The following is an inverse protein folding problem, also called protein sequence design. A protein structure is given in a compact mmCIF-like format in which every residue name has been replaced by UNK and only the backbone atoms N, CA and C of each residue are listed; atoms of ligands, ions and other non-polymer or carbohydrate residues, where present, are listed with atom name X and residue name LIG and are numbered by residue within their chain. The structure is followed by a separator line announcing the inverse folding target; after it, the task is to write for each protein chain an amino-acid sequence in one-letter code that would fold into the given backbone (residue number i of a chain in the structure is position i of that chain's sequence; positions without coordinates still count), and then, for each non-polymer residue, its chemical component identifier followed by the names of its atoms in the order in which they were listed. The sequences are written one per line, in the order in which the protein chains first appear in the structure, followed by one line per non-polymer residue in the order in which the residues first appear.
data_IF_393785746771
#
_entry.id   IF_393785746771
#
_cell.length_a   1.000
_cell.length_b   1.000
_cell.length_c   1.000
_cell.angle_alpha   90.00
_cell.angle_beta   90.00
_cell.angle_gamma   90.00
#
_symmetry.space_group_name_H-M   'P 1'
#
loop_
_entity.id
_entity.type
_entity.pdbx_description
1 polymer ?
#
# COMPACT_ATOMS: atom_id res chain seq x y z
N UNK A 1 -10.33 -22.32 -10.26
CA UNK A 1 -9.09 -21.11 -10.19
C UNK A 1 -8.41 -21.33 -8.85
N UNK A 2 -7.10 -21.78 -8.64
CA UNK A 2 -6.93 -21.81 -7.34
C UNK A 2 -6.04 -20.40 -7.08
N UNK A 3 -6.65 -20.41 -5.90
CA UNK A 3 -6.22 -18.12 -5.33
C UNK A 3 -4.92 -18.93 -4.41
N UNK A 4 -3.79 -17.89 -5.26
CA UNK A 4 -2.63 -18.06 -4.28
C UNK A 4 -2.65 -16.68 -3.17
N UNK A 5 -2.88 -17.28 -1.86
CA UNK A 5 -2.37 -15.86 -1.08
C UNK A 5 -1.57 -16.39 -0.42
N UNK A 6 -0.55 -17.12 -0.57
CA UNK A 6 0.97 -17.44 0.09
C UNK A 6 2.11 -18.27 -0.96
N UNK A 7 3.09 -17.35 -0.86
CA UNK A 7 4.40 -18.55 -1.53
C UNK A 7 5.40 -18.77 -0.31
N UNK A 8 5.67 -20.15 0.28
CA UNK A 8 6.71 -19.77 1.20
C UNK A 8 6.35 -19.77 2.80
N UNK A 9 7.06 -19.25 3.20
CA UNK A 9 6.30 -18.61 4.67
C UNK A 9 7.62 -17.28 4.80
N UNK A 10 6.77 -16.32 5.20
CA UNK A 10 7.30 -15.54 6.30
C UNK A 10 8.27 -15.83 7.58
N UNK A 11 8.96 -14.69 7.46
CA UNK A 11 10.15 -14.66 9.07
C UNK A 11 9.28 -14.72 10.41
N UNK A 12 7.88 -14.86 10.18
CA UNK A 12 7.20 -14.90 11.64
C UNK A 12 6.10 -15.49 11.55
N UNK A 13 5.51 -15.81 12.74
CA UNK A 13 4.20 -16.53 12.81
C UNK A 13 3.20 -15.64 12.93
N UNK A 14 1.55 -16.42 12.73
CA UNK A 14 0.32 -15.71 13.15
C UNK A 14 0.65 -15.06 14.49
N UNK A 15 1.08 -15.93 15.74
CA UNK A 15 0.37 -15.83 16.95
C UNK A 15 1.91 -14.39 17.40
N UNK A 16 3.18 -14.21 16.98
CA UNK A 16 3.61 -13.54 16.91
C UNK A 16 2.71 -11.89 16.41
N UNK A 17 2.40 -12.21 15.45
CA UNK A 17 1.39 -10.68 14.61
C UNK A 17 0.82 -10.34 15.87
N UNK A 18 -0.43 -11.65 16.49
CA UNK A 18 -1.11 -11.27 17.55
C UNK A 18 -0.41 -10.86 18.89
N UNK A 19 0.42 -11.15 18.79
CA UNK A 19 1.64 -10.47 19.99
C UNK A 19 1.88 -9.08 20.46
N UNK A 20 1.65 -8.38 19.40
CA UNK A 20 2.44 -7.13 18.78
C UNK A 20 1.01 -6.14 19.05
N UNK A 21 -0.09 -6.34 18.75
CA UNK A 21 -1.48 -5.25 18.97
C UNK A 21 -1.36 -4.33 19.96
N UNK A 22 -1.31 -4.64 20.92
CA UNK A 22 -1.11 -3.47 22.10
C UNK A 22 -0.18 -2.96 21.97
N UNK A 23 1.19 -2.92 21.56
CA UNK A 23 2.50 -2.19 21.49
C UNK A 23 2.39 -1.51 19.95
N UNK A 24 1.51 -1.67 19.08
CA UNK A 24 1.11 -0.99 18.06
C UNK A 24 0.09 -0.09 18.26
N UNK A 25 -0.79 -0.17 19.05
CA UNK A 25 -2.22 0.84 19.32
C UNK A 25 -1.31 1.80 20.57
N UNK A 26 -0.87 1.61 20.99
CA UNK A 26 0.81 2.40 21.94
C UNK A 26 0.98 2.90 20.99
N UNK A 27 1.70 2.95 20.36
CA UNK A 27 2.84 3.93 19.22
C UNK A 27 1.95 4.42 18.26
N UNK A 28 0.75 3.96 17.75
CA UNK A 28 -0.42 4.71 17.14
C UNK A 28 -1.07 5.83 17.39
N UNK A 29 -1.22 5.83 18.70
CA UNK A 29 -1.56 6.69 19.20
C UNK A 29 -0.76 8.40 19.52
N UNK A 30 0.33 7.94 19.62
CA UNK A 30 1.14 9.09 19.28
C UNK A 30 1.50 9.62 17.81
N UNK A 31 0.90 8.79 17.09
CA UNK A 31 0.94 9.56 15.57
C UNK A 31 1.01 10.87 15.18
N UNK A 32 2.09 11.58 14.77
CA UNK A 32 1.26 13.30 14.54
C UNK A 32 0.42 13.33 13.72
N UNK A 33 -0.01 12.60 12.91
CA UNK A 33 -1.19 12.74 12.17
C UNK A 33 -2.45 11.89 12.59
N UNK A 34 -3.27 13.15 12.95
CA UNK A 34 -4.77 12.25 13.23
C UNK A 34 -5.92 11.77 12.73
N UNK A 35 -6.22 12.78 11.55
CA UNK A 35 -6.88 12.59 10.84
C UNK A 35 -6.00 11.98 9.26
N UNK A 36 -5.81 10.99 8.61
CA UNK A 36 -5.30 10.70 7.80
C UNK A 36 -6.07 9.94 6.72
N UNK A 37 -7.29 10.70 6.29
CA UNK A 37 -8.28 10.40 5.57
C UNK A 37 -7.60 10.46 4.18
N UNK A 38 -7.72 9.10 3.26
CA UNK A 38 -6.97 9.36 2.02
C UNK A 38 -6.11 8.37 2.11
N UNK A 39 -5.23 8.25 2.96
CA UNK A 39 -4.07 7.08 3.31
C UNK A 39 -4.52 5.99 4.30
N UNK A 40 -3.43 5.29 4.91
CA UNK A 40 -3.58 4.65 5.58
C UNK A 40 -4.07 4.63 7.42
N UNK A 41 -5.15 3.71 7.18
CA UNK A 41 -5.22 3.45 8.77
C UNK A 41 -4.48 2.63 9.42
N UNK A 42 -5.47 2.39 10.66
CA UNK A 42 -4.64 1.24 11.74
C UNK A 42 -4.66 -0.29 10.74
N UNK A 43 -5.39 -1.05 10.16
CA UNK A 43 -5.23 -2.33 9.85
C UNK A 43 -3.53 -2.35 8.59
N UNK A 44 -3.37 -1.13 7.91
CA UNK A 44 -2.53 -1.30 7.29
C UNK A 44 -0.82 -0.21 7.98
N UNK A 45 -1.65 0.42 8.82
CA UNK A 45 -0.20 1.20 9.05
C UNK A 45 0.70 -0.35 10.59
N UNK A 46 -0.43 -0.84 11.28
CA UNK A 46 0.26 -1.94 11.92
C UNK A 46 0.87 -3.32 10.69
N UNK A 47 0.28 -3.90 9.92
CA UNK A 47 1.09 -4.16 8.72
C UNK A 47 2.38 -3.61 8.33
N UNK A 48 2.46 -2.67 8.02
CA UNK A 48 3.86 -2.31 7.63
C UNK A 48 4.43 -1.80 8.84
N UNK A 49 3.97 -1.40 10.19
CA UNK A 49 4.94 -1.30 11.57
C UNK A 49 5.27 -2.74 11.52
N UNK A 50 5.07 -3.60 11.63
CA UNK A 50 5.18 -5.04 12.16
C UNK A 50 6.01 -5.80 11.33
N UNK A 51 5.63 -5.84 9.57
CA UNK A 51 6.64 -6.58 8.93
C UNK A 51 8.40 -5.62 9.08
N UNK A 52 7.92 -4.35 9.08
CA UNK A 52 9.36 -3.24 9.03
C UNK A 52 10.13 -4.12 10.71
N UNK A 53 9.56 -3.76 11.91
CA UNK A 53 9.66 -4.42 13.13
C UNK A 53 10.71 -5.78 12.79
N UNK A 54 10.07 -6.46 12.34
CA UNK A 54 10.52 -7.81 12.47
C UNK A 54 11.47 -8.17 11.16
N UNK A 55 11.56 -7.77 10.00
CA UNK A 55 12.63 -7.66 9.04
C UNK A 55 13.68 -6.73 9.66
N UNK A 56 13.80 -6.02 10.84
CA UNK A 56 14.73 -5.34 10.88
C UNK A 56 15.98 -4.66 9.72
N UNK A 57 15.50 -4.15 9.04
CA UNK A 57 16.20 -3.18 7.72
C UNK A 57 17.11 -2.50 8.27
N UNK A 58 18.32 -2.27 7.66
CA UNK A 58 19.28 -1.36 7.83
C UNK A 58 19.19 0.19 6.74
N UNK A 59 18.34 -0.60 5.67
CA UNK A 59 18.14 0.66 4.43
C UNK A 59 16.37 0.85 4.37
N UNK A 60 15.56 1.51 4.08
CA UNK A 60 14.58 1.37 3.92
C UNK A 60 14.16 2.93 2.39
N UNK A 61 13.81 2.09 1.99
CA UNK A 61 13.05 3.32 0.68
C UNK A 61 11.41 3.08 1.19
N UNK A 62 10.57 4.65 1.15
CA UNK A 62 8.86 4.22 1.21
C UNK A 62 9.09 5.15 -0.22
N UNK A 63 7.83 5.26 -0.96
CA UNK A 63 7.37 5.59 -2.30
C UNK A 63 5.87 5.45 -1.99
N UNK A 64 5.43 6.94 -2.18
CA UNK A 64 4.32 6.92 -1.67
C UNK A 64 4.03 7.74 0.12
N UNK A 65 4.72 9.08 -0.27
CA UNK A 65 4.70 9.40 1.40
C UNK A 65 3.38 10.42 2.02
N UNK A 66 2.17 11.03 0.47
CA UNK A 66 1.58 11.46 1.16
C UNK A 66 1.99 12.56 2.36
N UNK A 67 1.30 12.30 3.53
CA UNK A 67 1.01 12.93 4.51
C UNK A 67 2.58 12.71 5.19
N UNK A 68 3.00 11.72 5.17
CA UNK A 68 4.05 11.71 5.83
C UNK A 68 4.01 10.36 7.26
N UNK A 69 2.77 9.91 7.63
CA UNK A 69 2.45 8.96 8.18
C UNK A 69 3.20 7.39 8.58
N UNK A 70 3.20 7.14 7.55
CA UNK A 70 4.41 5.97 6.93
C UNK A 70 5.56 6.68 7.51
N UNK A 71 6.26 7.53 7.14
CA UNK A 71 7.53 7.78 7.14
C UNK A 71 7.87 7.84 8.49
N UNK A 72 7.19 8.66 9.70
CA UNK A 72 7.09 8.56 11.00
C UNK A 72 6.81 7.00 11.72
N UNK A 73 6.19 6.40 11.25
CA UNK A 73 6.41 4.94 11.41
C UNK A 73 7.20 3.84 11.31
N UNK A 74 7.99 3.94 9.61
CA UNK A 74 9.05 3.64 9.67
C UNK A 74 10.30 3.60 10.90
N UNK A 75 10.25 5.23 11.06
CA UNK A 75 10.99 5.49 11.83
C UNK A 75 10.75 4.92 13.50
N UNK A 76 9.96 4.80 13.89
CA UNK A 76 9.48 3.79 14.89
C UNK A 76 9.74 2.41 15.25
N UNK A 77 9.54 1.99 13.98
CA UNK A 77 10.07 0.40 13.40
C UNK A 77 11.21 0.48 13.64
N UNK A 78 11.99 0.99 12.75
CA UNK A 78 13.11 1.12 12.53
C UNK A 78 14.62 2.05 13.12
N UNK A 79 14.30 2.55 14.28
CA UNK A 79 15.76 3.42 14.16
C UNK A 79 16.63 3.65 14.16
N UNK A 80 17.18 2.92 13.51
CA UNK A 80 18.95 2.72 13.32
C UNK A 80 18.73 2.74 11.49
N UNK A 81 17.67 2.30 10.79
CA UNK A 81 17.58 2.48 8.80
C UNK A 81 18.11 3.71 8.48
N UNK A 82 18.60 3.97 7.12
CA UNK A 82 18.77 4.69 6.60
C UNK A 82 17.62 5.05 5.75
N UNK A 83 16.58 6.17 6.02
CA UNK A 83 15.23 6.28 5.19
C UNK A 83 15.40 7.16 4.19
N UNK A 84 15.02 6.49 2.90
CA UNK A 84 15.00 7.35 1.16
C UNK A 84 13.24 7.37 1.35
N UNK A 85 12.56 8.19 1.41
CA UNK A 85 11.21 8.74 1.21
C UNK A 85 10.55 9.31 0.09
N UNK A 86 10.22 8.61 -0.96
CA UNK A 86 10.03 9.30 -2.28
C UNK A 86 8.76 9.84 -2.51
N UNK A 87 8.16 10.51 -2.89
CA UNK A 87 6.43 11.57 -3.53
C UNK A 87 6.93 12.54 -4.56
N UNK A 88 5.94 12.03 -5.66
CA UNK A 88 6.06 12.68 -6.68
C UNK A 88 5.72 14.24 -6.00
N UNK A 89 4.89 15.09 -5.01
CA UNK A 89 4.02 15.80 -4.48
C UNK A 89 5.11 16.14 -2.56
N UNK A 90 6.12 16.45 -2.58
CA UNK A 90 6.41 16.37 -1.40
C UNK A 90 5.61 17.18 -0.63
N UNK A 91 4.85 18.41 -1.29
CA UNK A 91 4.00 19.36 -0.81
C UNK A 91 2.96 19.11 0.17
N UNK A 92 2.91 17.94 -0.04
CA UNK A 92 1.66 17.31 0.91
C UNK A 92 1.69 16.71 2.08
N UNK A 93 3.20 16.33 2.69
CA UNK A 93 3.87 16.09 3.30
C UNK A 93 2.68 17.12 4.97
N UNK A 94 2.64 16.99 5.91
CA UNK A 94 2.52 17.39 7.80
C UNK A 94 3.09 16.89 8.35
N UNK A 95 3.96 15.70 8.28
CA UNK A 95 5.14 15.03 8.89
C UNK A 95 6.19 14.96 8.00
N UNK A 96 7.13 16.07 8.36
CA UNK A 96 8.45 15.98 7.94
C UNK A 96 9.75 15.21 8.75
N UNK A 97 10.72 14.16 8.74
CA UNK A 97 11.41 13.87 9.47
C UNK A 97 12.69 14.90 9.29
N UNK A 98 13.69 14.63 10.21
CA UNK A 98 15.21 15.31 10.12
C UNK A 98 15.89 13.95 9.49
N UNK A 99 15.54 12.80 9.49
CA UNK A 99 16.30 11.86 9.36
C UNK A 99 16.04 11.79 7.69
N UNK A 100 15.09 11.64 7.49
CA UNK A 100 14.84 10.86 5.88
C UNK A 100 15.19 11.87 4.79
N UNK A 101 15.69 10.97 4.00
CA UNK A 101 16.41 11.78 2.78
C UNK A 101 15.11 11.88 1.95
N UNK A 102 14.53 13.24 1.68
CA UNK A 102 13.38 13.28 0.50
C UNK A 102 13.74 14.00 -0.89
N UNK A 103 12.93 12.70 -1.31
CA UNK A 103 13.35 13.18 -3.04
C UNK A 103 11.52 13.10 -3.76
N UNK A 104 11.43 14.00 -4.71
CA UNK A 104 10.12 13.89 -6.19
C UNK A 104 10.93 12.82 -6.87
N UNK A 105 11.41 12.43 -7.32
CA UNK A 105 12.39 11.44 -8.53
C UNK A 105 11.42 10.37 -8.28
N UNK A 106 11.06 9.67 -9.61
CA UNK A 106 10.65 8.01 -9.35
C UNK A 106 11.85 6.91 -9.09
N UNK A 107 11.18 6.17 -7.95
CA UNK A 107 12.18 4.99 -8.20
C UNK A 107 13.40 4.28 -8.53
N UNK A 108 12.73 4.46 -9.61
CA UNK A 108 13.63 4.16 -11.02
C UNK A 108 14.92 5.51 -11.55
N UNK A 109 14.53 6.47 -11.06
CA UNK A 109 15.54 7.62 -11.09
C UNK A 109 16.43 7.68 -10.04
N UNK A 110 16.66 7.12 -8.91
CA UNK A 110 17.25 7.45 -7.73
C UNK A 110 18.67 6.44 -8.10
N UNK A 111 19.66 6.42 -7.29
CA UNK A 111 20.58 5.45 -6.87
C UNK A 111 20.72 4.69 -5.81
N UNK A 112 20.45 3.50 -5.96
CA UNK A 112 20.51 2.40 -4.96
C UNK A 112 22.19 1.21 -5.18
N UNK A 113 23.18 1.94 -5.33
CA UNK A 113 24.45 1.50 -4.93
C UNK A 113 24.21 1.19 -3.52
N UNK A 114 24.12 1.77 -2.53
CA UNK A 114 24.42 1.38 -1.57
C UNK A 114 23.56 0.41 -1.11
N UNK A 115 22.27 -0.13 -1.06
CA UNK A 115 21.76 -1.12 -0.74
C UNK A 115 22.17 -2.19 0.09
N UNK A 116 21.83 -2.91 0.66
CA UNK A 116 22.03 -4.16 1.64
C UNK A 116 21.01 -5.01 1.21
N UNK A 117 21.65 -6.46 1.14
CA UNK A 117 20.27 -7.64 1.40
C UNK A 117 18.92 -7.65 2.55
N UNK A 118 19.42 -6.86 3.24
CA UNK A 118 18.13 -6.76 4.46
C UNK A 118 17.77 -5.15 4.11
N UNK A 119 17.44 -4.68 2.83
CA UNK A 119 17.38 -3.72 2.60
C UNK A 119 15.81 -3.70 1.99
N UNK A 120 14.81 -3.01 2.71
CA UNK A 120 12.93 -3.12 2.06
C UNK A 120 12.83 -2.03 1.48
N UNK A 121 11.94 -1.81 0.40
CA UNK A 121 10.99 -1.24 -0.10
C UNK A 121 9.48 -1.29 0.46
N UNK A 122 9.32 -0.66 0.50
CA UNK A 122 7.49 0.01 0.91
C UNK A 122 7.28 0.87 -0.37
N UNK A 123 6.26 0.50 -1.02
CA UNK A 123 5.51 0.78 -1.95
C UNK A 123 4.13 1.59 -1.82
N UNK A 124 3.40 2.68 -1.55
CA UNK A 124 1.98 3.07 -1.49
C UNK A 124 1.93 4.14 -2.82
N UNK A 125 2.62 4.12 -3.67
CA UNK A 125 2.81 4.99 -5.00
C UNK A 125 1.59 4.65 -5.85
N UNK A 126 0.55 3.43 -5.65
CA UNK A 126 -0.19 3.03 -6.93
C UNK A 126 0.11 2.55 -7.78
N UNK A 127 1.50 2.52 -8.13
CA UNK A 127 2.08 2.00 -9.69
C UNK A 127 1.94 0.66 -9.85
N UNK A 128 1.94 0.01 -11.20
CA UNK A 128 2.00 -1.46 -11.45
C UNK A 128 2.89 -1.84 -11.00
N UNK A 129 2.91 -3.22 -9.19
CA UNK A 129 3.10 -3.51 -8.53
C UNK A 129 4.24 -4.68 -8.84
N UNK A 130 3.85 -5.22 -10.04
CA UNK A 130 4.47 -6.27 -11.21
C UNK A 130 5.76 -5.35 -11.31
N UNK A 131 6.00 -4.19 -11.93
CA UNK A 131 6.66 -3.61 -12.53
C UNK A 131 7.36 -2.89 -11.57
N UNK A 132 7.25 -2.61 -10.40
CA UNK A 132 7.84 -2.09 -9.45
C UNK A 132 8.57 -3.54 -9.04
N UNK A 133 8.00 -4.52 -8.63
CA UNK A 133 8.83 -5.66 -8.42
C UNK A 133 9.70 -6.61 -9.03
N UNK A 134 9.93 -5.88 -10.86
CA UNK A 134 10.52 -6.17 -11.61
C UNK A 134 12.09 -5.01 -11.56
N UNK A 135 11.55 -3.84 -10.84
CA UNK A 135 12.91 -2.91 -11.10
C UNK A 135 13.18 -3.30 -9.70
N UNK A 136 12.46 -3.72 -8.81
CA UNK A 136 13.49 -4.28 -7.58
C UNK A 136 14.47 -5.15 -7.46
N UNK A 137 13.78 -6.25 -8.44
CA UNK A 137 14.99 -7.30 -8.58
C UNK A 137 16.01 -6.73 -9.46
N UNK A 138 15.91 -6.29 -10.63
CA UNK A 138 16.72 -5.05 -11.02
C UNK A 138 17.86 -4.61 -10.28
N UNK A 139 17.40 -4.10 -9.27
CA UNK A 139 18.34 -3.01 -8.83
C UNK A 139 18.98 -3.65 -7.52
N UNK A 140 18.41 -5.32 -6.93
CA UNK A 140 19.11 -6.20 -6.06
C UNK A 140 18.15 -6.02 -4.90
N UNK A 141 17.33 -5.44 -4.53
CA UNK A 141 16.27 -5.76 -3.55
C UNK A 141 15.27 -6.96 -3.22
N UNK A 142 15.43 -7.51 -2.10
CA UNK A 142 15.09 -8.34 -1.45
C UNK A 142 13.43 -8.52 -1.01
N UNK A 143 13.65 -7.58 -0.36
CA UNK A 143 12.12 -7.30 0.63
C UNK A 143 11.52 -6.18 0.28
N UNK A 144 10.19 -6.69 0.08
CA UNK A 144 9.43 -5.21 -0.76
C UNK A 144 8.25 -5.68 0.38
N UNK A 145 7.59 -4.58 0.33
CA UNK A 145 5.85 -4.01 1.22
C UNK A 145 5.23 -3.71 -0.08
N UNK A 146 4.25 -4.34 -0.41
CA UNK A 146 3.34 -3.39 -1.34
C UNK A 146 1.91 -3.17 -0.55
N UNK A 147 1.45 -1.88 -0.57
CA UNK A 147 0.32 -1.39 0.23
C UNK A 147 -0.66 -1.56 -1.34
N UNK A 148 -1.96 -1.49 -1.09
CA UNK A 148 -2.74 -1.18 -2.21
C UNK A 148 -3.31 -2.55 -2.95
N UNK A 149 -2.60 -4.18 -2.52
CA UNK A 149 -2.51 -5.17 -3.08
C UNK A 149 -4.14 -5.51 -3.80
N UNK A 150 -4.44 -4.90 -4.13
CA UNK A 150 -6.15 -5.33 -4.71
C UNK A 150 -6.30 -6.51 -5.30
N UNK A 151 -7.86 -6.86 -5.25
CA UNK A 151 -8.58 -8.24 -5.43
C UNK A 151 -8.85 -7.86 -6.91
N UNK A 152 -8.85 -8.64 -7.92
CA UNK A 152 -9.08 -8.30 -9.16
C UNK A 152 -10.26 -7.76 -9.51
N UNK A 153 -11.37 -7.55 -9.00
CA UNK A 153 -12.35 -6.55 -9.30
C UNK A 153 -12.51 -5.17 -8.84
N UNK A 154 -11.49 -4.79 -8.00
CA UNK A 154 -11.47 -3.11 -7.24
C UNK A 154 -10.00 -2.92 -7.16
N UNK A 155 -10.59 -1.48 -7.03
CA UNK A 155 -8.68 -0.75 -6.67
C UNK A 155 -8.46 0.03 -7.98
N UNK A 156 -6.85 0.79 -8.09
CA UNK A 156 -6.75 1.71 -8.93
C UNK A 156 -5.44 1.32 -9.86
N UNK A 157 -4.83 0.10 -9.45
CA UNK A 157 -3.27 -0.05 -10.15
C UNK A 157 -3.51 -1.66 -10.23
N UNK A 158 -2.69 -2.07 -10.62
CA UNK A 158 -2.07 -3.46 -11.07
C UNK A 158 -1.58 -3.94 -9.82
N UNK A 159 -1.99 -4.54 -8.70
CA UNK A 159 -1.72 -5.59 -7.44
C UNK A 159 -0.84 -6.89 -8.01
N UNK A 160 0.08 -7.30 -7.20
CA UNK A 160 0.02 -8.71 -7.34
C UNK A 160 -0.87 -9.91 -7.59
N UNK A 161 -1.63 -9.36 -6.33
CA UNK A 161 -2.99 -10.00 -6.14
C UNK A 161 -3.93 -10.22 -7.54
N UNK A 162 -3.86 -8.82 -8.24
CA UNK A 162 -4.72 -9.11 -10.16
C UNK A 162 -3.70 -10.04 -10.69
N UNK A 163 -2.31 -10.02 -10.09
CA UNK A 163 -0.94 -10.76 -11.69
C UNK A 163 -1.78 -12.14 -11.19
N UNK A 164 -1.47 -12.62 -9.67
CA UNK A 164 -2.10 -14.01 -9.53
C UNK A 164 -3.80 -14.50 -10.28
N UNK A 165 -4.19 -13.49 -10.03
CA UNK A 165 -5.69 -13.82 -10.36
C UNK A 165 -5.40 -13.89 -12.09
N UNK A 166 -4.73 -13.48 -12.61
CA UNK A 166 -4.96 -13.50 -14.35
C UNK A 166 -5.43 -12.49 -15.10
N UNK A 167 -6.04 -11.58 -13.59
CA UNK A 167 -7.31 -10.71 -14.29
C UNK A 167 -6.98 -9.37 -15.20
N UNK A 168 -5.49 -8.92 -15.46
CA UNK A 168 -4.79 -7.66 -16.06
C UNK A 168 -5.50 -6.50 -15.65
N UNK A 169 -5.68 -5.59 -16.32
CA UNK A 169 -6.01 -4.20 -15.26
C UNK A 169 -6.51 -3.02 -16.37
N UNK A 170 -7.27 -2.80 -15.94
CA UNK A 170 -7.74 -1.27 -16.89
C UNK A 170 -7.62 0.08 -16.19
N UNK A 171 -6.92 0.70 -16.20
CA UNK A 171 -6.73 2.05 -15.89
C UNK A 171 -8.11 2.46 -16.03
N UNK A 172 -8.80 3.81 -14.82
CA UNK A 172 -9.95 4.53 -15.25
C UNK A 172 -9.70 5.42 -16.33
N UNK A 173 -10.42 5.50 -17.11
CA UNK A 173 -10.19 6.14 -18.01
C UNK A 173 -10.90 7.71 -17.96
N UNK A 174 -9.95 8.81 -17.94
CA UNK A 174 -10.92 10.00 -17.43
C UNK A 174 -11.94 10.54 -18.04
N UNK A 175 -12.18 9.80 -19.39
CA UNK A 175 -13.40 9.79 -20.33
C UNK A 175 -14.98 8.97 -19.76
N UNK A 176 -14.66 8.15 -18.63
CA UNK A 176 -15.82 7.22 -18.01
C UNK A 176 -15.88 8.06 -16.87
N UNK A 177 -15.94 8.95 -16.25
CA UNK A 177 -16.23 10.20 -15.39
C UNK A 177 -17.43 11.13 -15.85
N UNK A 178 -17.45 11.05 -17.47
CA UNK A 178 -18.44 11.90 -18.43
C UNK A 178 -19.77 11.10 -18.16
N UNK A 179 -20.78 11.01 -16.90
CA UNK A 179 -21.90 11.12 -16.66
C UNK A 179 -22.57 11.98 -15.56
N UNK A 180 -23.42 13.44 -16.52
CA UNK A 180 -22.77 14.76 -15.44
C UNK A 180 -22.33 15.61 -15.51
N UNK A 181 -22.36 16.59 -16.70
CA UNK A 181 -21.31 17.49 -16.56
C UNK A 181 -22.23 18.70 -16.28
N UNK A 182 -22.52 19.21 -14.81
CA UNK A 182 -22.78 20.05 -14.32
C UNK A 182 -22.82 21.47 -14.75
N UNK A 183 -23.34 22.11 -15.59
CA UNK A 183 -22.96 23.64 -16.38
C UNK A 183 -22.43 24.99 -14.99
N UNK A 184 -23.24 24.30 -13.83
CA UNK A 184 -22.71 24.75 -12.95
C UNK A 184 -21.68 24.95 -12.78
N UNK A 185 -20.57 23.73 -12.58
CA UNK A 185 -19.04 23.74 -12.93
C UNK A 185 -18.40 23.76 -13.10
N UNK A 186 -18.73 24.67 -15.00
CA UNK A 186 -18.02 24.79 -15.81
C UNK A 186 -17.65 26.28 -15.94
N UNK A 187 -18.73 26.83 -15.13
CA UNK A 187 -19.15 28.63 -14.74
C UNK A 187 -18.56 29.00 -13.40
N UNK A 188 -18.39 28.03 -12.33
CA UNK A 188 -17.43 27.80 -11.17
C UNK A 188 -15.57 28.00 -11.29
N UNK A 189 -15.65 27.06 -12.51
CA UNK A 189 -14.35 27.17 -13.26
C UNK A 189 -13.73 28.45 -13.96
N UNK A 190 -14.66 28.73 -14.66
CA UNK A 190 -13.99 29.99 -15.41
C UNK A 190 -14.19 31.23 -14.15
N UNK A 191 -14.87 31.09 -13.49
CA UNK A 191 -15.13 32.17 -12.20
C UNK A 191 -13.37 31.62 -11.47
N UNK A 192 -13.02 30.84 -11.32
CA UNK A 192 -12.04 30.62 -10.33
C UNK A 192 -10.48 31.26 -11.10
N UNK A 193 -10.36 30.62 -12.32
CA UNK A 193 -9.20 30.97 -13.23
C UNK A 193 -9.35 32.96 -13.16
N UNK A 194 -10.17 33.36 -13.24
CA UNK A 194 -10.37 34.70 -13.33
C UNK A 194 -10.07 35.73 -12.07
N UNK A 195 -9.88 34.68 -10.90
CA UNK A 195 -9.53 34.99 -9.65
C UNK A 195 -8.16 34.68 -9.25
N UNK A 196 -7.69 34.22 -10.12
CA UNK A 196 -6.20 33.50 -9.75
C UNK A 196 -5.76 32.08 -9.02
N UNK A 197 -7.22 31.81 -8.92
CA UNK A 197 -7.54 30.20 -8.57
C UNK A 197 -7.49 29.37 -9.23
N UNK A 198 -6.06 28.69 -9.62
CA UNK A 198 -5.56 27.70 -10.48
C UNK A 198 -6.12 26.44 -9.57
N UNK A 199 -7.46 25.54 -10.78
CA UNK A 199 -8.14 24.35 -10.37
C UNK A 199 -6.19 23.34 -10.35
N UNK A 200 -6.11 22.78 -9.17
CA UNK A 200 -5.19 21.44 -8.73
C UNK A 200 -5.45 20.64 -10.22
N UNK A 201 -5.11 20.63 -11.41
CA UNK A 201 -5.26 19.77 -12.35
C UNK A 201 -4.69 17.97 -11.27
N UNK A 202 -5.10 17.39 -11.03
CA UNK A 202 -4.72 16.12 -10.26
C UNK A 202 -4.85 15.22 -12.13
N UNK A 203 -3.22 15.71 -12.59
CA UNK A 203 -2.93 14.38 -13.43
C UNK A 203 -2.97 12.85 -13.17
N UNK A 204 -3.60 12.26 -14.07
CA UNK A 204 -4.25 11.10 -13.05
C UNK A 204 -2.56 9.93 -12.67
N UNK A 205 -2.38 9.88 -12.17
CA UNK A 205 -0.98 9.55 -11.22
C UNK A 205 -0.10 8.03 -11.80
N UNK A 206 -1.12 7.12 -12.59
CA UNK A 206 -1.36 6.21 -12.14
C UNK A 206 0.13 5.50 -13.79
N UNK A 207 0.58 4.40 -13.71
CA UNK A 207 0.84 3.92 -15.69
C UNK A 207 -0.61 3.68 -16.01
N UNK A 208 -1.05 4.01 -17.34
CA UNK A 208 -2.27 3.36 -17.71
C UNK A 208 -2.22 3.44 -18.94
N UNK A 209 -0.98 1.87 -18.51
CA UNK A 209 -0.87 1.32 -19.83
C UNK A 209 -2.29 -0.14 -19.23
N UNK A 210 -3.04 -0.18 -20.43
CA UNK A 210 -3.91 -1.27 -19.93
C UNK A 210 -2.93 -2.43 -20.14
N UNK A 211 -3.43 -3.07 -19.02
CA UNK A 211 -3.14 -4.60 -19.18
C UNK A 211 -4.21 -5.65 -19.35
N UNK A 212 -3.33 -6.48 -20.58
CA UNK A 212 -4.64 -7.91 -20.81
C UNK A 212 -4.88 -8.65 -19.81
N UNK A 213 -5.54 -9.41 -19.43
CA UNK A 213 -5.35 -10.83 -18.52
C UNK A 213 -4.59 -11.98 -19.48
N UNK A 214 -3.86 -12.34 -18.50
CA UNK A 214 -2.74 -13.48 -18.52
C UNK A 214 -2.56 -14.03 -17.65
N UNK A 215 -1.83 -15.55 -17.70
CA UNK A 215 -1.17 -16.37 -16.79
C UNK A 215 0.07 -16.20 -17.16
N UNK A 216 0.99 -15.56 -17.81
CA UNK A 216 2.48 -15.20 -17.70
C UNK A 216 3.32 -14.49 -16.12
N UNK A 217 2.36 -13.39 -16.08
CA UNK A 217 2.57 -12.77 -15.08
C UNK A 217 2.75 -13.59 -13.23
N UNK A 218 1.56 -14.32 -13.26
CA UNK A 218 1.92 -15.12 -12.70
C UNK A 218 2.72 -16.42 -12.16
N UNK A 219 2.82 -17.04 -13.71
CA UNK A 219 4.23 -17.86 -13.74
C UNK A 219 5.56 -17.07 -13.42
N UNK A 220 5.51 -16.25 -13.96
CA UNK A 220 6.73 -15.35 -13.95
C UNK A 220 7.26 -15.01 -12.03
N UNK A 221 5.58 -14.26 -11.02
CA UNK A 221 5.95 -14.13 -9.88
C UNK A 221 6.39 -15.24 -9.40
N UNK A 222 5.55 -16.79 -9.68
CA UNK A 222 6.23 -17.83 -9.03
C UNK A 222 7.45 -18.31 -9.34
N UNK A 223 7.89 -18.12 -10.29
CA UNK A 223 9.54 -18.12 -10.69
C UNK A 223 10.13 -17.18 -9.84
N UNK A 224 10.12 -16.11 -10.07
CA UNK A 224 11.08 -15.28 -9.11
C UNK A 224 10.55 -14.92 -7.09
N UNK A 225 9.61 -15.20 -7.05
CA UNK A 225 9.13 -15.00 -5.26
C UNK A 225 9.26 -16.34 -4.65
N UNK A 226 10.20 -15.72 -3.83
CA UNK A 226 10.49 -16.88 -2.57
C UNK A 226 9.54 -16.98 -1.37
N UNK A 227 8.89 -15.52 -1.14
CA UNK A 227 7.59 -15.01 -0.10
C UNK A 227 6.67 -14.86 -1.27
N UNK A 228 5.70 -15.08 -0.75
CA UNK A 228 4.59 -14.22 -0.96
C UNK A 228 3.76 -14.29 0.11
N UNK A 229 3.08 -13.09 0.31
CA UNK A 229 2.63 -13.08 1.85
C UNK A 229 1.71 -12.09 2.35
N UNK A 230 0.34 -12.53 2.10
CA UNK A 230 -0.67 -11.56 2.47
C UNK A 230 -0.70 -11.23 3.76
N UNK A 231 -0.35 -10.32 4.29
CA UNK A 231 -0.95 -9.69 5.59
C UNK A 231 -2.31 -9.48 5.95
N UNK A 232 -2.99 -10.75 7.07
CA UNK A 232 -4.41 -10.84 7.38
C UNK A 232 -4.69 -9.58 7.94
N UNK A 233 -6.35 -9.69 7.69
CA UNK A 233 -6.54 -8.71 8.41
C UNK A 233 -6.84 -8.61 9.77
N UNK A 234 -6.82 -7.87 11.02
CA UNK A 234 -7.05 -7.75 12.05
C UNK A 234 -8.59 -8.15 12.39
N UNK A 235 -9.38 -7.37 12.28
CA UNK A 235 -10.68 -7.39 11.84
C UNK A 235 -11.40 -7.82 10.49
N UNK A 236 -11.75 -8.49 10.37
CA UNK A 236 -13.40 -8.96 8.56
C UNK A 236 -14.69 -7.98 9.29
N UNK A 237 -15.09 -7.40 8.75
CA UNK A 237 -16.34 -6.75 8.16
C UNK A 237 -17.21 -7.65 7.11
N UNK A 238 -17.82 -7.48 7.71
CA UNK A 238 -19.12 -8.05 6.83
C UNK A 238 -18.54 -7.80 4.95
N UNK A 239 -18.60 -6.24 4.94
CA UNK A 239 -19.08 -5.43 3.48
C UNK A 239 -17.23 -4.70 3.85
N UNK A 240 -17.16 -4.67 2.24
CA UNK A 240 -15.69 -4.64 2.12
C UNK A 240 -15.37 -2.79 1.91
N UNK A 241 -14.97 -2.05 1.94
CA UNK A 241 -14.51 -0.35 1.70
C UNK A 241 -15.48 0.22 0.70
N UNK A 242 -15.80 -0.86 -0.50
CA UNK A 242 -16.79 -0.23 -1.77
C UNK A 242 -17.94 -0.27 -1.28
N UNK A 243 -18.26 -0.74 -0.54
CA UNK A 243 -19.81 -1.20 -0.17
C UNK A 243 -20.38 -2.73 0.10
N UNK A 244 -19.92 -3.65 -1.03
CA UNK A 244 -20.34 -4.89 -1.33
C UNK A 244 -19.43 -5.43 -0.40
N UNK A 245 -20.46 -6.96 -0.30
CA UNK A 245 -19.96 -7.86 0.84
C UNK A 245 -18.69 -8.45 0.60
N UNK A 246 -18.25 -8.70 1.82
CA UNK A 246 -16.26 -9.10 1.76
C UNK A 246 -16.99 -10.66 1.37
N UNK A 247 -17.37 -11.18 1.01
CA UNK A 247 -17.13 -12.69 0.33
C UNK A 247 -15.90 -13.67 -0.19
N UNK A 248 -15.19 -14.82 0.15
CA UNK A 248 -14.15 -14.93 -0.39
C UNK A 248 -13.68 -15.64 -1.58
N UNK A 249 -15.19 -15.53 -2.37
CA UNK A 249 -15.53 -15.79 -3.69
C UNK A 249 -14.83 -14.53 -4.64
N UNK A 250 -15.38 -13.60 -3.91
CA UNK A 250 -14.92 -12.04 -4.92
C UNK A 250 -13.69 -12.01 -4.39
N UNK A 251 -13.77 -11.82 -2.94
CA UNK A 251 -12.87 -10.97 -2.43
C UNK A 251 -12.24 -12.18 -1.57
N UNK A 252 -11.13 -13.08 -1.81
CA UNK A 252 -10.55 -14.33 -0.67
C UNK A 252 -9.22 -13.57 -0.34
N UNK A 253 -9.25 -13.76 1.16
CA UNK A 253 -8.98 -12.85 2.12
C UNK A 253 -8.53 -13.64 3.48
N UNK A 254 -6.98 -14.18 3.72
CA UNK A 254 -6.82 -14.53 5.08
C UNK A 254 -7.55 -14.60 5.90
N UNK A 255 -7.81 -15.69 6.92
CA UNK A 255 -8.03 -15.27 8.36
C UNK A 255 -8.47 -14.61 8.75
N UNK A 256 -9.21 -13.72 9.53
CA UNK A 256 -8.80 -12.26 10.30
C UNK A 256 -7.99 -12.80 11.55
N UNK A 257 -6.76 -12.05 11.94
CA UNK A 257 -6.45 -12.42 12.90
C UNK A 257 -7.17 -12.49 14.76
N UNK A 258 -8.05 -11.83 14.49
CA UNK A 258 -9.05 -11.96 16.03
C UNK A 258 -10.58 -12.15 15.23
N UNK A 259 -11.10 -12.61 15.90
CA UNK A 259 -12.61 -12.92 16.04
C UNK A 259 -13.56 -11.73 16.70
N UNK A 260 -14.65 -11.06 15.92
CA UNK A 260 -15.42 -10.44 16.59
C UNK A 260 -16.54 -10.64 17.39
N UNK A 261 -16.25 -10.34 18.41
CA UNK A 261 -17.26 -10.37 19.69
C UNK A 261 -17.83 -8.93 20.07
N UNK A 262 -18.75 -9.18 21.16
CA UNK A 262 -19.23 -8.23 22.00
C UNK A 262 -18.64 -7.59 23.12
N UNK A 263 -17.39 -8.37 23.30
CA UNK A 263 -16.43 -7.76 23.83
C UNK A 263 -15.22 -8.16 23.62
N UNK A 264 -14.94 -7.49 22.29
CA UNK A 264 -13.46 -7.58 21.74
C UNK A 264 -12.89 -6.19 22.36
N UNK A 265 -11.39 -6.85 22.37
CA UNK A 265 -10.38 -5.69 22.42
C UNK A 265 -10.41 -4.98 21.29
N UNK A 266 -9.42 -3.47 21.44
CA UNK A 266 -8.86 -3.09 20.15
C UNK A 266 -9.70 -2.48 19.25
N UNK A 267 -10.81 -1.45 19.78
CA UNK A 267 -11.49 -1.44 19.47
C UNK A 267 -11.04 0.34 18.12
N UNK A 268 -10.12 0.21 18.24
CA UNK A 268 -9.24 1.01 17.25
C UNK A 268 -9.43 0.55 15.67
N UNK A 269 -9.13 -1.03 15.61
CA UNK A 269 -9.18 -1.70 14.60
C UNK A 269 -10.40 -2.00 14.28
N UNK A 270 -11.37 -2.18 15.17
CA UNK A 270 -12.67 -2.67 14.55
C UNK A 270 -13.70 -1.30 13.92
N UNK A 271 -13.03 0.15 14.51
CA UNK A 271 -13.78 1.39 14.03
C UNK A 271 -12.99 1.15 12.67
N UNK A 272 -11.62 1.22 12.24
CA UNK A 272 -11.08 1.25 10.97
C UNK A 272 -10.76 0.12 9.99
N UNK A 273 -11.23 -1.05 10.74
CA UNK A 273 -11.42 -2.71 9.69
C UNK A 273 -11.79 -2.36 8.31
N UNK A 274 -12.88 -1.38 7.88
CA UNK A 274 -13.55 -0.93 6.94
C UNK A 274 -11.70 -0.37 5.60
N UNK A 275 -11.02 0.03 6.42
CA UNK A 275 -10.06 0.80 5.23
C UNK A 275 -9.05 -0.32 5.14
N UNK A 276 -9.27 -1.65 5.58
CA UNK A 276 -7.90 -2.97 4.94
C UNK A 276 -8.51 -2.88 3.62
N UNK A 277 -7.39 -3.11 2.58
CA UNK A 277 -7.29 -2.81 1.00
C UNK A 277 -6.23 -4.36 0.42
N UNK A 278 -6.10 -5.07 1.76
CA UNK A 278 -5.01 -6.11 1.07
C UNK A 278 -3.95 -4.95 1.31
N UNK A 279 -3.01 -5.69 2.19
CA UNK A 279 -1.26 -5.48 1.86
C UNK A 279 -0.60 -6.65 1.83
N UNK A 280 0.82 -6.91 1.36
CA UNK A 280 1.31 -8.04 1.18
C UNK A 280 3.08 -8.01 1.40
N UNK A 281 3.86 -8.85 1.86
CA UNK A 281 5.14 -8.55 1.69
C UNK A 281 5.02 -9.88 0.61
N UNK A 282 6.40 -9.49 0.11
CA UNK A 282 7.30 -9.81 -1.29
C UNK A 282 8.83 -10.17 -0.90
N UNK A 283 9.20 -11.25 -1.24
CA UNK A 283 10.55 -11.70 -1.26
C UNK A 283 11.06 -12.05 -2.11
N UNK A 284 11.86 -11.58 -3.21
CA UNK A 284 12.72 -12.23 -4.32
C UNK A 284 13.25 -12.83 -4.05
N UNK A 285 13.63 -13.73 -4.65
CA UNK A 285 14.84 -14.74 -5.03
C UNK A 285 16.28 -14.60 -5.47
#
# INVERSE_FOLDING_TARGET
MHRITKIGAPPWTRSEIIAHLDEFETIYAERPIKDNQGGMQSPHMFAVWFMAKQLSPDFIVESGIWKGQSTWLLEKACPNAKLVSIDINLGNRQYISDRAFYSNKDFVEQDWSEISDRSLVFFDDHQNAYKRLQQCKWFGFKHIIFEDNYPAAQGDCYSLKKAFAHAGFEPVSPASKKRGINIIAKIRRRFARLAGLHPISLIPQYETAKIRPNDIDSRMLKKNLDVYYEFPPVFKNSKTRWGDEWDDVTYPTSEPLLEQTDNSSHKLFIDEAAFYTWICYAKLK
#
